data_IF_913882979244
#
_entry.id   IF_913882979244
#
_cell.length_a   1.000
_cell.length_b   1.000
_cell.length_c   1.000
_cell.angle_alpha   90.00
_cell.angle_beta   90.00
_cell.angle_gamma   90.00
#
_symmetry.space_group_name_H-M   'P 1'
#
loop_
_entity.id
_entity.type
_entity.pdbx_description
1 polymer ?
#
# COMPACT_ATOMS: atom_id res chain seq x y z
N UNK A 1 -10.20 3.34 20.38
CA UNK A 1 -10.00 3.51 19.01
C UNK A 1 -9.19 2.28 18.78
N UNK A 2 -9.09 1.80 17.35
CA UNK A 2 -8.05 0.74 17.03
C UNK A 2 -8.23 0.57 15.45
N UNK A 3 -6.87 0.60 15.16
CA UNK A 3 -6.40 0.31 13.48
C UNK A 3 -5.25 0.11 13.80
N UNK A 4 -4.59 -1.47 13.73
CA UNK A 4 -3.56 -2.05 13.75
C UNK A 4 -4.16 -2.85 12.38
N UNK A 5 -2.14 -2.42 11.94
CA UNK A 5 -2.01 -3.07 10.30
C UNK A 5 -0.43 -3.52 10.48
N UNK A 6 0.32 -4.65 9.84
CA UNK A 6 1.32 -5.27 9.89
C UNK A 6 1.67 -3.96 8.37
N UNK A 7 3.07 -3.76 8.78
CA UNK A 7 3.91 -3.26 8.29
C UNK A 7 5.36 -3.12 7.70
N UNK A 8 5.04 -4.32 6.96
CA UNK A 8 6.52 -5.19 6.51
C UNK A 8 6.85 -4.43 5.27
N UNK A 9 8.16 -4.02 4.88
CA UNK A 9 8.25 -4.12 3.59
C UNK A 9 8.63 -5.31 2.75
N UNK A 10 7.83 -5.11 1.72
CA UNK A 10 8.34 -6.25 0.34
C UNK A 10 9.29 -5.77 -0.91
N UNK A 11 10.49 -6.79 -0.82
CA UNK A 11 11.22 -6.60 -2.28
C UNK A 11 11.66 -8.37 -2.53
N UNK A 12 10.77 -8.37 -3.30
CA UNK A 12 10.92 -9.52 -4.30
C UNK A 12 12.42 -9.52 -5.30
N UNK A 13 12.90 -8.56 -4.85
CA UNK A 13 13.93 -9.10 -5.74
C UNK A 13 15.15 -9.65 -5.49
N UNK A 14 14.97 -9.91 -3.91
CA UNK A 14 15.79 -11.08 -3.06
C UNK A 14 17.23 -10.03 -2.72
N UNK A 15 17.25 -8.96 -3.06
CA UNK A 15 18.24 -7.93 -3.14
C UNK A 15 17.91 -6.49 -2.67
N UNK A 16 18.12 -5.99 -0.62
CA UNK A 16 17.46 -4.86 -0.38
C UNK A 16 18.80 -3.77 -0.85
N UNK A 17 19.49 -3.88 -1.43
CA UNK A 17 20.46 -2.52 -1.79
C UNK A 17 19.85 -2.26 -3.62
N UNK A 18 18.63 -3.08 -4.17
CA UNK A 18 18.00 -2.43 -5.30
C UNK A 18 16.76 -2.25 -4.91
N UNK A 19 16.54 -0.98 -6.31
CA UNK A 19 14.90 -0.18 -5.64
C UNK A 19 13.83 -1.32 -6.49
N UNK A 20 12.93 -1.25 -5.72
CA UNK A 20 11.50 -2.11 -6.40
C UNK A 20 11.12 -1.42 -7.84
N UNK A 21 11.80 -1.04 -8.41
CA UNK A 21 11.35 -0.26 -9.72
C UNK A 21 10.35 -1.26 -10.70
N UNK A 22 11.22 -2.19 -10.91
CA UNK A 22 10.63 -2.88 -12.13
C UNK A 22 9.55 -3.71 -11.31
N UNK A 23 9.26 -3.64 -10.03
CA UNK A 23 7.96 -4.57 -9.74
C UNK A 23 6.61 -4.01 -10.12
N UNK A 24 5.74 -5.02 -10.35
CA UNK A 24 4.46 -4.46 -10.86
C UNK A 24 3.70 -4.77 -9.45
N UNK A 25 2.61 -3.89 -9.42
CA UNK A 25 1.52 -3.76 -8.35
C UNK A 25 0.49 -3.81 -9.24
N UNK A 26 -0.53 -4.86 -8.98
CA UNK A 26 -1.84 -4.61 -8.88
C UNK A 26 -2.72 -4.59 -7.62
N UNK A 27 -4.01 -3.67 -7.81
CA UNK A 27 -4.58 -3.70 -6.69
C UNK A 27 -6.64 -3.83 -7.19
N UNK A 28 -7.17 -4.79 -6.32
CA UNK A 28 -8.15 -4.90 -6.82
C UNK A 28 -8.97 -3.38 -5.73
N UNK A 29 -8.77 -2.06 -6.75
CA UNK A 29 -9.33 -1.26 -5.56
C UNK A 29 -10.37 -0.47 -6.42
N UNK A 30 -11.24 -0.04 -5.55
CA UNK A 30 -12.42 1.12 -5.71
C UNK A 30 -11.59 2.40 -5.91
N UNK A 31 -10.65 2.88 -5.88
CA UNK A 31 -10.46 4.24 -6.16
C UNK A 31 -9.05 4.45 -4.29
N UNK A 32 -8.42 5.19 -5.20
CA UNK A 32 -7.72 6.12 -3.93
C UNK A 32 -8.32 7.12 -3.30
N UNK A 33 -7.73 7.38 -1.47
CA UNK A 33 -8.12 8.42 -1.05
C UNK A 33 -7.23 9.43 -1.02
N UNK A 34 -7.51 10.20 -1.84
CA UNK A 34 -6.24 11.89 -2.04
C UNK A 34 -5.92 11.76 -0.48
N UNK A 35 -4.41 12.25 -0.69
CA UNK A 35 -3.95 12.64 0.48
C UNK A 35 -3.52 14.63 0.57
N UNK A 36 -3.65 15.05 1.57
CA UNK A 36 -3.77 16.30 2.11
C UNK A 36 -1.83 16.20 2.26
N UNK A 37 -1.57 17.69 2.39
CA UNK A 37 -0.19 17.90 2.06
C UNK A 37 0.57 17.18 3.75
N UNK A 38 -0.21 17.41 4.47
CA UNK A 38 -0.20 16.96 5.99
C UNK A 38 -0.16 15.67 6.00
N UNK A 39 -0.74 14.82 4.83
CA UNK A 39 -0.89 13.68 5.23
C UNK A 39 -2.04 12.98 5.39
N UNK A 40 -2.74 13.83 5.55
CA UNK A 40 -5.02 13.39 6.31
C UNK A 40 -5.13 12.77 4.69
N UNK A 41 -5.82 11.55 4.56
CA UNK A 41 -6.79 11.31 3.48
C UNK A 41 -7.75 11.93 3.41
N UNK A 42 -7.82 12.29 2.69
CA UNK A 42 -9.46 13.02 2.13
C UNK A 42 -10.66 11.82 2.21
N UNK A 43 -11.67 12.19 2.58
CA UNK A 43 -12.65 11.32 3.22
C UNK A 43 -14.08 10.61 1.81
N UNK A 44 -13.54 11.11 0.62
CA UNK A 44 -14.05 10.47 -0.55
C UNK A 44 -13.15 9.93 -1.72
N UNK A 45 -13.49 8.99 -2.29
CA UNK A 45 -12.96 8.20 -3.01
C UNK A 45 -12.05 8.21 -4.41
N UNK A 46 -11.51 8.66 -4.67
CA UNK A 46 -11.01 9.16 -6.47
C UNK A 46 -10.83 7.99 -7.39
N UNK A 47 -11.43 7.56 -8.08
CA UNK A 47 -11.28 6.42 -9.17
C UNK A 47 -10.81 6.84 -10.45
N UNK A 48 -10.88 8.06 -10.58
CA UNK A 48 -10.06 8.74 -11.54
C UNK A 48 -8.53 8.69 -12.34
N UNK A 49 -8.26 8.90 -11.56
CA UNK A 49 -6.58 9.47 -11.71
C UNK A 49 -6.10 8.46 -12.39
N UNK A 50 -4.48 8.71 -13.14
CA UNK A 50 -3.84 7.61 -14.29
C UNK A 50 -3.62 6.08 -13.48
N UNK A 51 -3.31 6.84 -12.57
CA UNK A 51 -2.19 5.73 -11.36
C UNK A 51 -3.10 4.43 -10.94
N UNK A 52 -4.33 5.23 -10.47
CA UNK A 52 -5.51 4.22 -10.02
C UNK A 52 -6.08 2.94 -10.96
N UNK A 53 -6.10 3.71 -11.96
CA UNK A 53 -6.27 2.50 -13.28
C UNK A 53 -4.95 1.92 -13.92
N UNK A 54 -4.29 2.31 -13.76
CA UNK A 54 -2.91 1.63 -14.14
C UNK A 54 -2.60 0.56 -12.70
N UNK A 55 -2.80 0.57 -11.66
CA UNK A 55 -2.81 -0.18 -10.25
C UNK A 55 -4.16 -1.08 -10.45
N UNK A 56 -5.04 -0.76 -11.21
CA UNK A 56 -6.33 -1.73 -11.48
C UNK A 56 -6.03 -2.66 -11.87
N UNK A 57 -4.97 -2.51 -13.12
CA UNK A 57 -4.67 -3.47 -14.24
C UNK A 57 -3.41 -4.40 -14.01
N UNK A 58 -1.82 -3.94 -13.25
CA UNK A 58 -0.73 -3.81 -12.81
C UNK A 58 0.00 -3.14 -13.61
N UNK A 59 0.86 -2.35 -13.02
CA UNK A 59 1.30 -1.13 -13.26
C UNK A 59 3.08 -1.31 -12.58
N UNK A 60 4.04 -1.38 -13.48
CA UNK A 60 5.29 -1.03 -12.87
C UNK A 60 5.57 -0.05 -12.00
N UNK A 61 6.30 -0.38 -10.43
CA UNK A 61 6.71 1.08 -9.65
C UNK A 61 7.42 2.19 -10.14
N UNK A 62 8.27 1.73 -11.36
CA UNK A 62 8.85 3.22 -12.00
C UNK A 62 7.75 4.16 -13.07
N UNK A 63 6.83 2.87 -13.13
CA UNK A 63 5.99 4.31 -13.92
C UNK A 63 5.02 5.35 -12.88
N UNK A 64 5.02 4.48 -11.28
CA UNK A 64 4.02 5.30 -10.63
C UNK A 64 5.20 6.27 -10.22
N UNK A 65 6.13 5.81 -10.06
CA UNK A 65 7.29 6.85 -9.29
C UNK A 65 7.87 8.21 -10.47
N UNK A 66 7.04 7.62 -11.51
CA UNK A 66 7.61 8.91 -13.19
C UNK A 66 6.67 9.70 -13.08
N UNK A 67 5.24 9.81 -12.39
CA UNK A 67 3.87 9.78 -13.17
C UNK A 67 3.97 11.50 -12.07
N UNK A 68 2.85 12.15 -13.00
CA UNK A 68 3.30 13.86 -13.08
C UNK A 68 1.77 14.14 -11.95
N UNK A 69 0.91 12.85 -11.59
CA UNK A 69 -0.10 13.12 -10.65
C UNK A 69 0.51 14.01 -9.48
N UNK A 70 -0.36 15.18 -9.09
CA UNK A 70 0.18 15.65 -7.79
C UNK A 70 0.12 14.74 -6.52
N UNK A 71 -0.75 13.93 -6.33
CA UNK A 71 -0.90 12.99 -5.59
C UNK A 71 0.56 12.15 -5.38
N UNK A 72 1.55 11.56 -6.48
CA UNK A 72 2.97 11.55 -6.83
C UNK A 72 3.51 11.83 -6.14
N UNK A 73 3.74 13.08 -6.65
CA UNK A 73 4.56 14.06 -6.83
C UNK A 73 4.63 14.91 -5.06
N UNK A 74 3.73 14.81 -4.12
CA UNK A 74 3.60 15.51 -3.17
C UNK A 74 4.67 14.21 -1.99
N UNK A 75 4.41 13.20 -2.40
CA UNK A 75 5.30 11.85 -1.35
C UNK A 75 6.15 11.33 -1.73
N UNK A 76 6.53 11.55 -3.51
CA UNK A 76 7.36 11.18 -4.39
C UNK A 76 7.58 9.53 -4.32
N UNK A 77 6.04 9.37 -4.32
CA UNK A 77 5.81 7.71 -4.76
C UNK A 77 4.53 7.15 -4.36
N UNK A 78 4.19 6.30 -3.51
CA UNK A 78 3.09 6.09 -2.90
C UNK A 78 2.90 6.20 -1.05
N UNK A 79 2.39 6.89 -0.91
CA UNK A 79 1.36 6.73 0.48
C UNK A 79 0.59 7.08 0.67
N UNK A 80 -0.43 6.08 0.38
CA UNK A 80 -1.93 5.69 -0.21
C UNK A 80 -2.62 5.06 0.15
N UNK A 81 -3.93 5.55 1.07
CA UNK A 81 -4.82 4.58 1.10
C UNK A 81 -5.92 4.43 -0.05
N UNK A 82 -5.83 3.31 -0.44
CA UNK A 82 -6.44 2.42 -1.34
C UNK A 82 -8.30 1.92 -0.41
N UNK A 83 -9.48 2.03 -1.13
CA UNK A 83 -10.50 1.91 -1.12
C UNK A 83 -10.59 0.30 -1.45
N UNK A 84 -10.61 -1.10 -0.96
CA UNK A 84 -10.43 -2.39 -1.56
C UNK A 84 -11.84 -2.93 -1.97
N UNK A 85 -11.88 -3.23 -3.27
CA UNK A 85 -13.25 -3.62 -4.05
C UNK A 85 -13.65 -5.24 -2.99
N UNK A 86 -14.67 -5.50 -2.64
CA UNK A 86 -14.89 -6.16 -1.93
C UNK A 86 -15.41 -7.57 -2.55
N UNK A 87 -15.50 -7.23 -3.35
CA UNK A 87 -16.45 -8.25 -4.37
C UNK A 87 -15.47 -9.28 -5.17
N UNK A 88 -13.78 -8.37 -4.93
CA UNK A 88 -12.78 -9.43 -5.39
C UNK A 88 -11.89 -10.67 -4.43
N UNK A 89 -11.26 -11.56 -4.35
CA UNK A 89 -11.01 -12.09 -3.05
C UNK A 89 -9.40 -11.44 -2.50
N UNK A 90 -9.12 -11.70 -3.34
CA UNK A 90 -7.88 -11.21 -3.58
C UNK A 90 -7.66 -9.48 -3.50
N UNK A 91 -6.74 -8.81 -2.62
CA UNK A 91 -7.26 -7.49 -2.37
C UNK A 91 -6.26 -6.62 -3.62
N UNK A 92 -4.79 -7.60 -3.72
CA UNK A 92 -4.30 -7.38 -4.83
C UNK A 92 -2.38 -8.18 -4.85
N UNK A 93 -2.06 -7.99 -5.74
CA UNK A 93 -0.65 -8.59 -6.32
C UNK A 93 0.65 -7.70 -6.33
N UNK A 94 1.92 -8.32 -6.09
CA UNK A 94 3.05 -7.78 -6.16
C UNK A 94 3.85 -8.73 -6.96
N UNK A 95 4.70 -8.55 -8.42
CA UNK A 95 5.25 -9.23 -8.58
C UNK A 95 6.83 -8.56 -9.58
N UNK A 96 7.63 -9.18 -9.43
CA UNK A 96 9.08 -8.57 -9.84
C UNK A 96 9.11 -9.61 -10.85
N UNK A 97 9.46 -9.11 -11.99
CA UNK A 97 9.77 -10.02 -13.68
C UNK A 97 11.07 -10.43 -13.47
N UNK A 98 11.83 -10.24 -12.96
CA UNK A 98 13.60 -10.28 -12.91
C UNK A 98 13.76 -11.56 -11.94
N UNK A 99 12.91 -11.53 -11.18
CA UNK A 99 12.95 -13.00 -9.87
C UNK A 99 11.73 -14.06 -10.21
N UNK A 100 11.08 -13.34 -11.14
CA UNK A 100 10.11 -14.44 -10.97
C UNK A 100 8.99 -14.71 -9.71
N UNK A 101 9.55 -13.79 -8.90
CA UNK A 101 8.64 -14.03 -7.49
C UNK A 101 7.52 -13.03 -7.35
N UNK A 102 6.55 -13.34 -6.75
CA UNK A 102 5.23 -12.71 -6.21
C UNK A 102 4.85 -13.01 -5.15
N UNK A 103 3.51 -12.02 -4.99
CA UNK A 103 2.99 -11.63 -3.72
C UNK A 103 1.32 -11.48 -4.36
N UNK A 104 0.44 -12.52 -3.88
CA UNK A 104 -0.65 -12.06 -3.27
C UNK A 104 -1.32 -11.60 -1.89
N UNK A 105 -2.90 -11.32 -1.75
CA UNK A 105 -2.75 -10.81 -0.33
C UNK A 105 -4.69 -10.70 -0.28
N UNK A 106 -5.09 -11.43 0.98
CA UNK A 106 -6.73 -11.36 0.89
C UNK A 106 -6.69 -10.28 2.45
N UNK A 107 -7.83 -9.40 2.53
CA UNK A 107 -7.74 -9.31 3.58
C UNK A 107 -9.08 -8.63 4.68
N UNK A 108 -9.43 -9.20 5.16
CA UNK A 108 -10.74 -8.50 5.92
C UNK A 108 -10.93 -7.09 6.28
N UNK A 109 -9.72 -6.62 6.56
CA UNK A 109 -9.87 -4.65 6.18
C UNK A 109 -10.66 -4.12 5.05
N UNK A 110 -10.97 -2.95 5.25
CA UNK A 110 -11.74 -2.22 4.16
C UNK A 110 -10.88 -1.22 3.00
N UNK A 111 -9.38 -1.06 3.73
CA UNK A 111 -8.23 -0.31 3.02
C UNK A 111 -7.30 -0.87 3.07
N UNK A 112 -6.69 -0.49 2.04
CA UNK A 112 -4.86 -0.67 2.55
C UNK A 112 -4.36 0.94 1.84
N UNK A 113 -3.27 1.06 3.41
CA UNK A 113 -2.47 1.61 2.21
C UNK A 113 -1.02 1.21 1.81
N UNK A 114 -0.65 1.78 0.85
CA UNK A 114 0.18 1.35 0.07
C UNK A 114 1.65 2.53 0.29
N UNK A 115 2.53 2.34 0.65
CA UNK A 115 4.05 3.08 0.92
C UNK A 115 5.41 2.29 0.51
N UNK A 116 5.98 2.74 -0.73
CA UNK A 116 6.98 3.34 -1.05
C UNK A 116 8.33 3.14 -1.30
N UNK A 117 8.58 3.49 0.33
CA UNK A 117 9.69 3.66 1.09
C UNK A 117 10.40 5.59 0.72
N UNK A 118 9.20 5.73 0.38
CA UNK A 118 9.63 7.12 0.04
C UNK A 118 10.64 8.16 0.47
N UNK A 119 10.74 8.18 1.43
CA UNK A 119 11.39 8.79 2.91
C UNK A 119 12.41 8.20 3.58
N UNK A 120 13.35 7.77 3.28
CA UNK A 120 14.38 6.99 4.25
C UNK A 120 15.67 7.53 4.62
N UNK A 121 16.04 7.39 5.89
CA UNK A 121 17.40 7.47 6.17
C UNK A 121 18.44 6.61 6.05
N UNK A 122 19.32 6.82 5.28
CA UNK A 122 19.90 5.80 4.43
C UNK A 122 21.34 5.48 5.93
N UNK A 123 21.14 6.57 7.36
CA UNK A 123 21.95 5.58 8.45
C UNK A 123 21.34 3.95 8.66
N UNK A 124 19.99 4.05 8.44
CA UNK A 124 19.54 2.63 8.63
C UNK A 124 19.90 1.87 7.93
N UNK A 125 20.25 0.82 8.74
CA UNK A 125 20.69 -0.45 8.02
C UNK A 125 20.32 -1.68 8.33
N UNK A 126 19.75 -2.62 7.16
CA UNK A 126 18.39 -3.22 7.27
C UNK A 126 19.30 -4.48 6.45
N UNK A 127 19.60 -5.93 6.55
CA UNK A 127 20.31 -6.57 6.57
C UNK A 127 21.96 -6.87 5.89
N UNK A 128 22.51 -5.71 6.60
CA UNK A 128 23.64 -5.39 6.43
C UNK A 128 24.31 -4.52 5.19
N UNK A 129 22.73 -3.71 4.79
CA UNK A 129 22.99 -2.85 3.68
C UNK A 129 21.89 -1.58 4.00
N UNK A 130 22.78 -0.20 3.70
CA UNK A 130 21.97 0.68 3.53
C UNK A 130 20.47 0.90 3.25
N UNK A 131 19.73 1.87 3.47
CA UNK A 131 18.22 1.32 3.46
C UNK A 131 18.26 3.10 2.48
N UNK A 132 17.91 2.65 0.97
CA UNK A 132 17.82 3.39 0.20
C UNK A 132 16.29 4.08 -0.07
N UNK A 133 15.86 5.03 -0.66
CA UNK A 133 14.50 4.83 -1.40
C UNK A 133 13.82 4.28 -2.27
N UNK A 134 12.57 3.43 -2.10
CA UNK A 134 12.23 2.76 -2.96
C UNK A 134 12.64 1.14 -2.86
N UNK A 135 13.28 0.90 -1.75
CA UNK A 135 13.64 -0.32 -2.04
C UNK A 135 12.68 -1.33 -1.08
N UNK A 136 11.60 -0.80 -0.87
CA UNK A 136 10.94 -1.58 -0.52
C UNK A 136 9.16 -0.85 -0.47
N UNK A 137 7.64 -2.11 -0.67
CA UNK A 137 6.69 -1.56 -0.50
C UNK A 137 6.15 -2.33 0.56
N UNK A 138 5.29 -1.30 1.14
CA UNK A 138 4.68 -1.71 2.49
C UNK A 138 2.69 -1.86 1.62
N UNK A 139 2.29 -3.00 2.16
CA UNK A 139 1.08 -3.27 1.73
C UNK A 139 -0.09 -3.41 3.18
N UNK A 140 -0.28 -2.15 3.86
CA UNK A 140 -0.85 -2.35 5.45
C UNK A 140 -2.26 -1.77 5.41
N UNK A 141 -3.14 -3.31 5.14
CA UNK A 141 -4.24 -3.50 5.61
C UNK A 141 -4.90 -3.07 6.97
N UNK A 142 -5.92 -2.11 6.89
CA UNK A 142 -6.77 -1.28 7.81
C UNK A 142 -7.83 -0.69 7.68
N UNK A 143 -8.24 0.01 8.79
CA UNK A 143 -9.24 1.03 7.81
C UNK A 143 -8.63 2.21 7.77
N UNK A 144 -9.30 3.33 6.75
CA UNK A 144 -8.65 4.48 6.16
C UNK A 144 -8.29 4.90 8.10
N UNK A 145 -6.80 5.76 7.32
CA UNK A 145 -6.66 6.23 8.17
C UNK A 145 -7.10 7.97 8.71
N UNK A 146 -7.47 8.36 9.80
CA UNK A 146 -8.18 9.31 10.21
C UNK A 146 -9.68 9.01 10.68
N UNK A 147 -10.08 7.53 10.57
CA UNK A 147 -11.40 7.22 10.32
C UNK A 147 -12.68 7.94 10.90
N UNK A 148 -11.63 7.89 12.43
CA UNK A 148 -12.39 8.97 13.83
C UNK A 148 -13.06 9.89 13.14
N UNK A 149 -12.16 11.02 12.23
CA UNK A 149 -13.11 12.34 12.36
C UNK A 149 -13.88 11.91 10.81
N UNK A 150 -14.52 10.84 10.43
CA UNK A 150 -15.24 10.62 9.41
C UNK A 150 -16.36 9.97 9.78
N UNK A 151 -17.28 9.58 8.63
CA UNK A 151 -18.64 8.94 8.60
C UNK A 151 -18.17 7.10 8.85
N UNK A 152 -17.10 7.40 8.86
CA UNK A 152 -15.81 5.70 8.67
C UNK A 152 -15.85 5.63 10.33
N UNK A 153 -15.89 6.17 11.15
CA UNK A 153 -15.13 6.09 12.23
C UNK A 153 -16.09 5.31 13.37
N UNK A 154 -17.08 4.13 13.06
CA UNK A 154 -17.20 3.00 13.55
C UNK A 154 -16.76 1.69 13.12
N UNK A 155 -15.75 2.04 12.04
CA UNK A 155 -14.82 1.05 11.48
C UNK A 155 -13.43 0.88 13.02
N UNK A 156 -13.06 2.10 13.57
CA UNK A 156 -12.15 2.15 14.43
C UNK A 156 -12.20 2.39 16.49
N UNK A 157 -13.77 2.02 16.09
CA UNK A 157 -14.36 2.22 17.35
C UNK A 157 -14.44 0.74 17.96
N UNK A 158 -13.93 0.45 18.75
CA UNK A 158 -13.68 -0.47 19.93
C UNK A 158 -14.14 -0.16 21.26
N UNK A 159 -16.02 -0.68 20.90
CA UNK A 159 -16.87 -0.80 22.43
C UNK A 159 -15.98 -1.67 23.23
N UNK A 160 -16.48 -1.16 24.83
CA UNK A 160 -16.25 -1.86 25.88
C UNK A 160 -16.67 -3.28 25.47
N UNK A 161 -16.05 -4.35 26.22
CA UNK A 161 -16.20 -6.27 26.27
C UNK A 161 -16.77 -6.21 24.79
N UNK A 162 -16.03 -5.36 23.64
CA UNK A 162 -16.49 -5.87 22.14
C UNK A 162 -14.63 -6.86 22.32
N UNK A 163 -14.47 -7.45 21.12
CA UNK A 163 -12.88 -8.09 20.78
C UNK A 163 -13.02 -6.99 18.98
N UNK A 164 -11.81 -6.74 18.85
CA UNK A 164 -11.44 -6.80 17.58
C UNK A 164 -10.33 -7.69 16.76
N UNK A 165 -11.17 -8.23 15.97
CA UNK A 165 -10.00 -8.74 15.19
C UNK A 165 -10.16 -8.32 13.40
N UNK A 166 -8.77 -9.18 13.02
CA UNK A 166 -8.70 -8.66 11.50
C UNK A 166 -7.32 -9.80 11.21
N UNK A 167 -8.01 -9.88 9.92
CA UNK A 167 -7.28 -11.07 9.33
C UNK A 167 -6.16 -10.79 7.87
N UNK A 168 -5.21 -10.88 7.77
CA UNK A 168 -4.86 -10.61 6.57
C UNK A 168 -3.70 -11.86 6.10
N UNK A 169 -3.98 -12.22 5.10
CA UNK A 169 -2.89 -13.43 4.13
C UNK A 169 -1.99 -13.18 3.38
N UNK A 170 -1.04 -13.16 3.19
CA UNK A 170 -0.29 -13.29 2.22
C UNK A 170 0.28 -14.04 2.20
N UNK A 171 0.03 -14.63 0.44
CA UNK A 171 0.67 -16.13 -0.42
C UNK A 171 2.23 -15.30 -1.21
N UNK A 172 3.28 -16.41 -0.91
CA UNK A 172 4.51 -16.02 -1.82
C UNK A 172 4.56 -17.27 -2.39
N UNK A 173 4.82 -16.77 -3.71
CA UNK A 173 5.26 -18.13 -4.50
C UNK A 173 6.68 -17.51 -5.87
N UNK A 174 6.92 -18.86 -7.08
CA UNK A 174 7.31 -18.30 -7.83
C UNK A 174 7.15 -18.54 -9.19
N UNK A 175 6.95 -17.73 -10.28
CA UNK A 175 6.40 -18.26 -11.64
C UNK A 175 7.73 -18.95 -12.47
#
# INVERSE_FOLDING_TARGET
MVNPTNHSYFNLSGDFSQPIDQHVLQLHTKGVYPIAPDGVPAKEVDANRGFVKGLQTGLALKEIFADQDEQIQVVSGLDHPFALDKEQEEAGYLYDPVSGRYLTFRTDAPCVVTYSANFVDESVIINGQPMIQHNGLALEAQALPDAIHSDLKDQVILKAGHMFTSTTVYFAGVK
#
